data_IF_458492444133
#
_entry.id   IF_458492444133
#
_cell.length_a   1.000
_cell.length_b   1.000
_cell.length_c   1.000
_cell.angle_alpha   90.00
_cell.angle_beta   90.00
_cell.angle_gamma   90.00
#
_symmetry.space_group_name_H-M   'P 1'
#
loop_
_entity.id
_entity.type
_entity.pdbx_description
1 polymer ?
#
# COMPACT_ATOMS: atom_id res chain seq x y z
N UNK A 1 -11.72 23.69 -4.64
CA UNK A 1 -10.46 23.19 -3.99
C UNK A 1 -10.03 21.88 -4.05
N UNK A 2 -10.15 20.86 -4.82
CA UNK A 2 -10.00 19.40 -4.79
C UNK A 2 -8.37 19.23 -3.97
N UNK A 3 -7.79 19.20 -2.47
CA UNK A 3 -6.89 19.23 -2.14
C UNK A 3 -6.28 17.76 -2.82
N UNK A 4 -5.18 17.24 -2.90
CA UNK A 4 -4.38 15.82 -2.75
C UNK A 4 -5.64 14.83 -2.02
N UNK A 5 -5.88 14.44 -2.62
CA UNK A 5 -6.90 12.94 -2.18
C UNK A 5 -5.86 11.88 -1.13
N UNK A 6 -6.13 12.31 0.45
CA UNK A 6 -4.76 11.33 1.45
C UNK A 6 -4.89 10.17 0.63
N UNK A 7 -3.98 10.24 0.41
CA UNK A 7 -3.38 8.70 -0.69
C UNK A 7 -3.27 7.96 1.15
N UNK A 8 -4.50 6.78 1.09
CA UNK A 8 -5.16 6.54 2.62
C UNK A 8 -3.69 5.67 2.97
N UNK A 9 -2.87 5.98 4.04
CA UNK A 9 -2.17 5.51 4.63
C UNK A 9 -2.41 3.84 4.80
N UNK A 10 -2.08 3.03 4.45
CA UNK A 10 -2.55 1.48 4.68
C UNK A 10 -1.72 1.04 6.03
N UNK A 11 -2.17 0.04 6.56
CA UNK A 11 -1.33 -1.31 7.49
C UNK A 11 -0.52 -2.25 6.32
N UNK A 12 0.94 -2.72 6.40
CA UNK A 12 0.79 -4.29 5.78
C UNK A 12 0.27 -4.99 7.05
N UNK A 13 -0.63 -6.26 6.29
CA UNK A 13 -1.16 -7.05 7.32
C UNK A 13 -0.18 -8.13 7.64
N UNK A 14 1.16 -7.95 7.29
CA UNK A 14 2.41 -8.94 8.24
C UNK A 14 2.43 -8.50 9.35
N UNK A 15 3.40 -6.95 9.03
CA UNK A 15 4.16 -6.60 10.16
C UNK A 15 3.21 -5.53 11.30
N UNK A 16 2.33 -4.98 10.27
CA UNK A 16 1.35 -3.81 10.87
C UNK A 16 2.19 -2.67 10.63
N UNK A 17 3.17 -2.66 9.64
CA UNK A 17 4.09 -0.91 9.12
C UNK A 17 2.93 -0.37 8.69
N UNK A 18 2.91 0.85 8.71
CA UNK A 18 2.02 1.86 8.34
C UNK A 18 3.09 2.06 6.45
N UNK A 19 1.83 2.51 5.36
CA UNK A 19 2.06 2.20 4.18
C UNK A 19 1.85 3.23 3.65
N UNK A 20 2.89 4.77 3.51
CA UNK A 20 2.70 6.02 3.19
C UNK A 20 2.29 6.17 2.08
N UNK A 21 2.11 5.79 1.13
CA UNK A 21 2.01 5.64 -0.37
C UNK A 21 1.81 4.72 -1.17
N UNK A 22 0.25 4.67 -1.99
CA UNK A 22 0.21 3.67 -2.81
C UNK A 22 1.12 4.41 -4.10
N UNK A 23 1.46 3.48 -4.91
CA UNK A 23 2.94 3.07 -5.86
C UNK A 23 1.36 3.96 -7.10
N UNK A 24 1.52 4.84 -7.74
CA UNK A 24 0.50 5.16 -8.98
C UNK A 24 0.94 4.39 -10.20
N UNK A 25 2.65 3.82 -10.47
CA UNK A 25 2.79 2.92 -11.30
C UNK A 25 2.03 1.65 -11.14
N UNK A 26 2.21 1.29 -10.04
CA UNK A 26 1.77 -0.46 -10.03
C UNK A 26 0.21 -0.42 -9.21
N UNK A 27 -0.05 0.27 -8.56
CA UNK A 27 -1.53 0.34 -8.52
C UNK A 27 -1.46 -0.24 -6.62
N UNK A 28 -0.30 -0.61 -5.93
CA UNK A 28 -0.47 -1.06 -4.78
C UNK A 28 0.50 -0.80 -4.39
N UNK A 29 0.31 -0.47 -2.42
CA UNK A 29 1.16 -0.48 -1.62
C UNK A 29 2.08 -1.04 -1.59
N UNK A 30 3.72 -1.29 -1.65
CA UNK A 30 5.04 -1.89 -0.96
C UNK A 30 5.24 -2.08 0.29
N UNK A 31 5.57 -2.56 1.16
CA UNK A 31 5.55 -3.11 2.28
C UNK A 31 7.06 -2.70 2.46
N UNK A 32 8.07 -1.37 2.83
CA UNK A 32 9.35 -1.26 3.34
C UNK A 32 10.22 -2.16 3.93
N UNK A 33 9.77 -2.74 4.86
CA UNK A 33 9.72 -3.89 5.63
C UNK A 33 9.81 -5.59 5.45
N UNK A 34 8.59 -5.50 4.63
CA UNK A 34 8.21 -7.11 4.48
C UNK A 34 8.59 -7.36 2.47
N UNK A 35 8.69 -6.59 2.00
CA UNK A 35 8.40 -6.30 0.81
C UNK A 35 7.59 -6.97 0.16
N UNK A 36 6.54 -7.04 1.19
CA UNK A 36 4.91 -7.52 0.95
C UNK A 36 4.05 -6.23 -0.45
N UNK A 37 3.64 -6.63 -1.14
CA UNK A 37 2.88 -5.69 -1.89
C UNK A 37 1.12 -6.10 -0.71
N UNK A 38 0.57 -4.53 -1.29
CA UNK A 38 -0.56 -4.60 -0.53
C UNK A 38 -1.71 -3.87 -1.44
N UNK A 39 -3.01 -4.47 -2.00
CA UNK A 39 -3.71 -3.95 -3.18
C UNK A 39 -5.00 -3.05 -2.05
N UNK A 40 -5.72 -2.25 -2.71
CA UNK A 40 -6.35 -1.18 -2.53
C UNK A 40 -8.06 -1.66 -1.52
N UNK A 41 -7.79 -2.92 -0.95
CA UNK A 41 -8.32 -3.84 -0.09
C UNK A 41 -7.52 -3.80 0.81
N UNK A 42 -6.47 -4.30 1.05
CA UNK A 42 -5.41 -4.52 2.04
C UNK A 42 -5.12 -6.11 2.33
N UNK A 43 -5.40 -6.72 0.89
CA UNK A 43 -4.91 -7.63 0.64
C UNK A 43 -3.62 -7.96 -0.07
N UNK A 44 -3.01 -9.21 0.28
CA UNK A 44 -1.46 -9.37 -0.44
C UNK A 44 -1.64 -9.58 -2.13
N UNK A 45 -0.99 -8.97 -2.46
CA UNK A 45 -0.59 -8.94 -3.94
C UNK A 45 0.60 -10.23 -4.21
N UNK A 46 0.09 -11.15 -4.31
CA UNK A 46 1.16 -12.19 -5.10
C UNK A 46 1.36 -12.35 -6.26
N UNK A 47 2.70 -12.02 -7.18
CA UNK A 47 3.01 -12.21 -8.51
C UNK A 47 3.00 -13.93 -8.43
N UNK A 48 2.31 -14.30 -9.45
CA UNK A 48 2.75 -15.98 -9.73
C UNK A 48 2.77 -15.93 -11.23
#
# INVERSE_FOLDING_TARGET
>A
MTGPRVTESKRCPDCGAVLPLCDPIVGWWLCDDCELGVDENGERVTDR
#
